data_IF_926430396863
#
_entry.id   IF_926430396863
#
_cell.length_a   1.000
_cell.length_b   1.000
_cell.length_c   1.000
_cell.angle_alpha   90.00
_cell.angle_beta   90.00
_cell.angle_gamma   90.00
#
_symmetry.space_group_name_H-M   'P 1'
#
loop_
_entity.id
_entity.type
_entity.pdbx_description
1 polymer ?
#
# COMPACT_ATOMS: atom_id res chain seq x y z
N UNK A 1 6.06 6.33 14.87
CA UNK A 1 6.53 5.58 15.30
C UNK A 1 5.93 4.25 15.34
N UNK A 2 4.78 4.43 15.76
CA UNK A 2 3.94 3.27 15.58
C UNK A 2 3.94 2.20 14.19
N UNK A 3 3.67 2.40 13.07
CA UNK A 3 3.77 2.38 11.57
C UNK A 3 5.25 1.39 11.66
N UNK A 4 7.13 2.17 12.03
CA UNK A 4 7.63 1.64 11.74
C UNK A 4 8.01 0.62 13.03
N UNK A 5 7.39 0.48 14.38
CA UNK A 5 6.98 -0.50 15.24
C UNK A 5 6.48 -1.74 14.94
N UNK A 6 5.50 -1.49 14.18
CA UNK A 6 4.71 -2.49 13.47
C UNK A 6 5.42 -3.11 12.29
N UNK A 7 6.47 -2.70 12.16
CA UNK A 7 7.39 -3.72 10.71
C UNK A 7 7.12 -2.38 9.36
N UNK A 8 6.80 -1.38 9.39
CA UNK A 8 6.38 -0.81 7.94
C UNK A 8 7.94 0.15 7.58
N UNK A 9 8.79 -0.66 6.54
CA UNK A 9 9.69 -0.28 5.86
C UNK A 9 9.72 1.39 5.33
N UNK A 10 8.36 1.79 4.45
CA UNK A 10 8.21 2.69 3.88
C UNK A 10 6.54 3.13 4.15
N UNK A 11 6.26 4.15 3.94
CA UNK A 11 4.58 4.76 4.55
C UNK A 11 4.21 5.83 3.16
N UNK A 12 2.84 5.79 2.46
CA UNK A 12 2.60 6.60 1.46
C UNK A 12 1.82 7.54 1.49
N UNK A 13 1.90 8.90 1.71
CA UNK A 13 0.86 10.26 1.78
C UNK A 13 -0.17 10.13 0.83
N UNK A 14 -1.24 10.34 0.83
CA UNK A 14 -2.07 11.14 0.09
C UNK A 14 -1.89 12.45 0.60
N UNK A 15 -0.77 13.11 -1.06
CA UNK A 15 -1.16 14.53 -0.77
C UNK A 15 -1.88 15.32 -1.36
N UNK A 16 -2.61 14.60 -2.30
CA UNK A 16 -3.88 15.10 -2.93
C UNK A 16 -4.82 14.41 -3.38
N UNK A 17 -5.89 13.93 -3.20
CA UNK A 17 -7.02 13.46 -3.44
C UNK A 17 -7.66 13.79 -4.22
N UNK A 18 -8.70 12.95 -5.02
CA UNK A 18 -9.80 13.75 -6.45
C UNK A 18 -10.60 14.24 -5.91
N UNK A 19 -10.35 14.79 -4.75
CA UNK A 19 -11.30 15.95 -4.53
C UNK A 19 -10.44 17.52 -4.81
N UNK A 20 -9.09 17.34 -4.85
CA UNK A 20 -8.41 18.70 -5.43
C UNK A 20 -7.35 19.17 -4.46
N UNK A 21 -8.01 18.92 -3.11
CA UNK A 21 -6.89 19.27 -1.88
C UNK A 21 -5.83 18.89 -1.34
N UNK A 22 -4.98 20.11 -2.10
CA UNK A 22 -3.50 19.77 -2.00
C UNK A 22 -2.83 20.10 -0.27
N UNK A 23 -2.47 18.79 0.29
CA UNK A 23 -1.97 19.04 1.61
C UNK A 23 -0.37 19.74 2.04
N UNK A 24 0.26 20.59 1.36
CA UNK A 24 0.64 21.37 1.19
C UNK A 24 1.39 22.58 0.24
N UNK A 25 1.46 23.58 0.45
CA UNK A 25 1.00 24.97 0.37
C UNK A 25 1.45 25.49 -1.05
N UNK A 26 0.51 24.85 -1.92
CA UNK A 26 1.40 24.78 -3.26
C UNK A 26 1.07 26.24 -4.09
N UNK A 27 1.98 26.65 -4.83
CA UNK A 27 1.45 27.83 -5.82
C UNK A 27 0.69 27.92 -7.35
N UNK A 28 0.42 26.04 -7.19
CA UNK A 28 -0.52 25.82 -8.38
C UNK A 28 -1.99 25.75 -7.71
N UNK A 29 -2.94 26.39 -7.78
CA UNK A 29 -4.06 26.16 -7.65
C UNK A 29 -4.35 27.07 -6.51
N UNK A 30 -5.70 26.90 -5.99
CA UNK A 30 -6.16 27.81 -4.70
C UNK A 30 -6.64 26.82 -3.79
N UNK A 31 -6.49 25.78 -4.04
CA UNK A 31 -7.41 24.32 -3.07
C UNK A 31 -6.05 23.92 -2.49
N UNK A 32 -5.46 24.27 -1.17
CA UNK A 32 -4.10 23.95 -0.89
C UNK A 32 -4.26 25.01 0.94
N UNK A 33 -3.55 24.04 1.75
CA UNK A 33 -2.80 24.83 2.53
C UNK A 33 -2.53 25.60 3.25
N UNK A 34 -2.21 26.49 2.07
CA UNK A 34 -1.85 27.76 1.79
C UNK A 34 -3.25 28.78 1.95
N UNK A 35 -4.18 28.55 1.84
CA UNK A 35 -5.18 29.37 1.61
C UNK A 35 -6.38 28.92 2.73
N UNK A 36 -6.28 27.96 3.53
CA UNK A 36 -7.21 27.28 4.25
C UNK A 36 -6.65 26.84 5.92
N UNK A 37 -5.25 27.07 6.01
CA UNK A 37 -4.94 26.23 6.98
C UNK A 37 -3.46 27.11 7.33
N UNK A 38 -3.47 27.93 7.12
CA UNK A 38 -2.58 29.55 7.56
C UNK A 38 -1.39 28.77 6.77
N UNK A 39 -0.92 28.59 5.94
CA UNK A 39 0.12 27.54 5.07
C UNK A 39 0.90 26.41 5.52
N UNK A 40 -0.51 25.74 6.36
CA UNK A 40 0.90 24.56 7.04
C UNK A 40 1.20 23.49 6.14
N UNK A 41 2.53 23.03 6.40
CA UNK A 41 2.74 22.18 5.36
C UNK A 41 3.12 20.71 5.81
N UNK A 42 1.92 20.22 5.31
CA UNK A 42 1.43 18.78 6.19
C UNK A 42 2.58 17.51 5.43
N UNK A 43 2.40 17.95 4.40
CA UNK A 43 3.54 17.06 3.80
C UNK A 43 4.85 16.94 4.08
N UNK A 44 5.64 18.31 4.28
CA UNK A 44 6.65 19.05 5.19
C UNK A 44 6.82 18.17 6.70
N UNK A 45 5.70 18.12 7.16
CA UNK A 45 5.84 17.68 8.51
C UNK A 45 5.67 16.04 8.73
N UNK A 46 4.95 15.50 7.62
CA UNK A 46 5.09 13.81 7.30
C UNK A 46 6.25 13.24 7.21
N UNK A 47 7.35 14.33 5.93
CA UNK A 47 8.55 13.50 5.39
C UNK A 47 9.36 13.76 6.62
N UNK A 48 9.33 14.43 7.72
CA UNK A 48 10.07 14.79 8.43
C UNK A 48 9.99 13.33 9.83
N UNK A 49 9.01 13.32 9.93
CA UNK A 49 8.70 12.22 10.91
C UNK A 49 8.67 10.62 10.20
N UNK A 50 8.89 10.84 9.07
CA UNK A 50 8.98 9.38 8.16
C UNK A 50 10.98 9.18 8.50
N UNK A 51 11.35 10.14 8.20
CA UNK A 51 12.87 10.27 8.41
C UNK A 51 13.09 9.83 9.69
N UNK A 52 13.15 10.77 10.92
CA UNK A 52 13.10 10.91 11.51
C UNK A 52 12.97 9.25 12.48
N UNK A 53 11.65 8.66 11.81
CA UNK A 53 11.80 7.06 11.90
C UNK A 53 12.63 6.08 10.91
N UNK A 54 13.17 6.70 10.69
CA UNK A 54 13.58 5.64 9.49
C UNK A 54 13.05 4.80 8.56
N UNK A 55 11.21 5.70 8.44
CA UNK A 55 11.03 5.05 7.33
C UNK A 55 11.02 5.65 5.63
N UNK A 56 11.01 5.18 4.68
CA UNK A 56 10.88 5.51 3.12
C UNK A 56 9.83 6.10 2.66
N UNK A 57 9.86 7.60 2.22
CA UNK A 57 8.99 9.14 2.10
C UNK A 57 8.58 8.10 0.82
N UNK A 58 6.90 7.75 0.37
CA UNK A 58 6.31 7.76 -0.58
C UNK A 58 4.76 9.08 -0.78
N UNK A 59 4.58 9.39 -1.93
CA UNK A 59 3.89 10.37 -2.22
C UNK A 59 2.65 9.77 -2.81
N UNK A 60 1.35 9.73 -2.32
CA UNK A 60 0.20 9.64 -3.58
C UNK A 60 -0.28 10.88 -4.16
N UNK A 61 -0.34 10.87 -5.45
CA UNK A 61 -0.88 11.98 -5.89
C UNK A 61 -2.14 11.49 -7.02
N UNK A 62 -3.39 12.32 -6.87
CA UNK A 62 -4.21 11.95 -7.82
C UNK A 62 -3.98 13.50 -8.67
N UNK A 63 -3.98 13.27 -10.19
CA UNK A 63 -4.06 13.90 -11.30
C UNK A 63 -5.37 14.47 -11.55
N UNK A 64 -6.58 13.58 -11.71
CA UNK A 64 -7.97 13.91 -11.77
C UNK A 64 -8.27 15.15 -9.99
N UNK A 65 -8.81 15.80 -10.81
CA UNK A 65 -9.26 16.53 -9.45
C UNK A 65 -10.93 17.27 -9.72
N UNK A 66 -11.93 16.76 -8.98
CA UNK A 66 -13.56 17.13 -9.49
C UNK A 66 -13.51 18.84 -8.76
N UNK A 67 -12.35 19.49 -8.09
CA UNK A 67 -12.78 20.92 -7.97
C UNK A 67 -13.05 21.28 -9.25
N UNK A 68 -11.47 21.12 -9.88
CA UNK A 68 -11.37 22.01 -10.87
C UNK A 68 -12.43 21.94 -12.34
N UNK A 69 -12.69 20.60 -12.22
CA UNK A 69 -13.65 20.42 -13.16
C UNK A 69 -15.45 20.54 -12.31
N UNK A 70 -15.31 21.69 -12.02
CA UNK A 70 -16.71 21.94 -11.08
C UNK A 70 -18.11 21.10 -11.87
N UNK A 71 -17.67 21.61 -13.49
CA UNK A 71 -19.18 21.02 -14.08
C UNK A 71 -19.44 19.07 -14.32
N UNK A 72 -18.02 19.09 -14.08
CA UNK A 72 -17.42 17.34 -14.04
C UNK A 72 -17.87 16.61 -12.93
N UNK A 73 -17.59 17.41 -11.48
CA UNK A 73 -17.73 17.26 -10.03
C UNK A 73 -19.03 15.83 -9.97
N UNK A 74 -17.88 14.69 -10.46
CA UNK A 74 -19.07 13.56 -11.04
C UNK A 74 -18.45 12.80 -10.15
N UNK A 75 -19.21 11.69 -9.01
CA UNK A 75 -18.97 10.42 -8.27
C UNK A 75 -18.78 9.30 -9.25
N UNK A 76 -19.26 9.82 -10.35
CA UNK A 76 -19.55 8.74 -11.48
C UNK A 76 -18.41 8.63 -12.54
N UNK A 77 -18.06 7.29 -12.28
CA UNK A 77 -17.23 6.57 -13.27
C UNK A 77 -18.03 5.97 -14.47
N UNK A 78 -17.24 6.08 -15.83
CA UNK A 78 -18.08 5.58 -16.99
C UNK A 78 -19.31 6.06 -17.19
N UNK A 79 -20.36 5.43 -17.99
CA UNK A 79 -21.18 6.05 -18.59
C UNK A 79 -22.70 6.61 -17.71
N UNK A 80 -22.19 6.98 -16.28
CA UNK A 80 -22.90 7.76 -15.80
C UNK A 80 -23.05 8.83 -16.08
N UNK A 81 -24.33 9.43 -16.50
CA UNK A 81 -24.58 11.51 -16.43
C UNK A 81 -23.74 12.12 -15.47
N UNK A 82 -23.34 13.18 -15.55
CA UNK A 82 -22.50 14.37 -14.70
C UNK A 82 -23.35 14.61 -13.65
N UNK A 83 -22.40 14.35 -12.21
CA UNK A 83 -23.84 14.93 -11.08
C UNK A 83 -22.91 15.95 -10.81
N UNK A 84 -23.58 16.60 -10.03
CA UNK A 84 -23.04 17.88 -9.60
C UNK A 84 -22.64 17.54 -7.42
N UNK A 85 -22.15 18.77 -6.92
CA UNK A 85 -21.92 18.41 -5.92
C UNK A 85 -23.19 17.73 -4.85
N UNK A 86 -24.40 18.18 -5.58
CA UNK A 86 -25.16 18.07 -4.73
C UNK A 86 -26.30 16.63 -4.79
N UNK A 87 -25.42 15.66 -6.00
CA UNK A 87 -25.92 14.48 -6.78
C UNK A 87 -26.81 14.43 -7.52
N UNK A 88 -27.18 15.86 -7.86
CA UNK A 88 -28.36 15.95 -8.98
C UNK A 88 -27.53 16.18 -10.45
N UNK A 89 -28.47 15.54 -11.49
CA UNK A 89 -27.74 15.53 -12.91
C UNK A 89 -27.45 16.74 -13.85
N UNK A 90 -26.43 17.26 -13.85
CA UNK A 90 -25.39 18.99 -14.39
C UNK A 90 -25.03 18.20 -16.09
N UNK A 91 -25.51 19.28 -16.45
CA UNK A 91 -25.33 19.35 -18.47
C UNK A 91 -23.77 20.56 -18.35
N UNK A 92 -23.43 19.36 -18.83
CA UNK A 92 -22.17 19.84 -19.00
C UNK A 92 -21.92 21.52 -20.06
N UNK A 93 -21.27 22.00 -20.03
CA UNK A 93 -21.30 23.56 -21.10
C UNK A 93 -20.29 22.77 -22.19
N UNK A 94 -20.84 23.37 -23.27
CA UNK A 94 -20.35 23.15 -24.54
C UNK A 94 -19.43 24.23 -24.77
N UNK A 95 -17.63 23.69 -25.46
CA UNK A 95 -16.79 24.38 -25.49
C UNK A 95 -16.58 24.61 -26.98
N UNK A 96 -15.73 25.46 -27.65
CA UNK A 96 -15.43 24.99 -28.58
C UNK A 96 -13.72 24.71 -28.53
N UNK A 97 -13.28 23.58 -29.40
CA UNK A 97 -12.16 23.34 -29.59
C UNK A 97 -11.06 23.84 -28.66
N UNK A 98 -10.78 24.67 -29.74
CA UNK A 98 -9.72 26.22 -28.67
C UNK A 98 -9.95 26.33 -27.27
N UNK A 99 -11.28 26.39 -26.86
CA UNK A 99 -11.24 26.68 -25.39
C UNK A 99 -11.43 25.13 -24.24
N UNK A 100 -11.63 23.94 -24.88
CA UNK A 100 -11.50 23.21 -24.52
C UNK A 100 -10.29 22.65 -24.31
N UNK A 101 -8.85 22.94 -25.63
CA UNK A 101 -7.56 22.83 -25.58
C UNK A 101 -6.92 23.75 -24.32
N UNK A 102 -7.35 24.76 -24.12
CA UNK A 102 -7.07 26.16 -23.25
C UNK A 102 -6.85 25.48 -21.79
N UNK A 103 -8.42 24.71 -21.53
CA UNK A 103 -8.34 24.80 -20.82
C UNK A 103 -7.72 23.08 -20.12
N UNK A 104 -8.15 22.38 -20.96
CA UNK A 104 -6.93 21.40 -21.08
C UNK A 104 -5.34 21.65 -20.83
N UNK A 105 -4.66 22.52 -21.43
CA UNK A 105 -3.51 23.22 -21.16
C UNK A 105 -3.66 23.74 -19.70
N UNK A 106 -4.26 24.24 -19.35
CA UNK A 106 -4.15 25.13 -17.79
C UNK A 106 -4.14 23.69 -16.74
N UNK A 107 -5.02 22.87 -17.07
CA UNK A 107 -4.98 21.78 -16.37
C UNK A 107 -3.84 20.94 -15.72
N UNK A 108 -3.42 20.64 -17.29
CA UNK A 108 -1.91 19.89 -17.55
C UNK A 108 -0.81 20.86 -16.82
N UNK A 109 -0.26 22.33 -17.02
CA UNK A 109 0.43 23.04 -15.94
C UNK A 109 0.23 22.90 -14.49
N UNK A 110 -0.82 22.64 -14.30
CA UNK A 110 -1.46 23.01 -12.96
C UNK A 110 -1.14 21.85 -12.28
N UNK A 111 -1.63 20.43 -13.20
CA UNK A 111 -0.83 19.16 -12.56
C UNK A 111 0.48 19.11 -12.34
N UNK A 112 1.47 19.52 -13.68
CA UNK A 112 2.40 19.60 -13.68
C UNK A 112 3.06 20.16 -12.91
N UNK A 113 2.91 21.29 -12.23
CA UNK A 113 3.43 22.39 -11.29
C UNK A 113 3.66 21.62 -10.03
N UNK A 114 2.01 21.06 -9.45
CA UNK A 114 2.03 20.51 -8.52
C UNK A 114 3.44 19.18 -7.77
N UNK A 115 2.79 18.61 -9.13
CA UNK A 115 4.08 16.70 -9.54
C UNK A 115 5.42 17.75 -9.20
N UNK A 116 5.75 18.83 -9.79
CA UNK A 116 7.35 19.36 -9.46
C UNK A 116 7.53 19.49 -8.40
N UNK A 117 6.35 20.18 -7.34
CA UNK A 117 6.72 20.62 -6.06
C UNK A 117 6.59 19.43 -5.40
N UNK A 118 6.11 18.76 -5.43
CA UNK A 118 6.83 17.31 -4.64
C UNK A 118 7.85 16.89 -4.61
N UNK A 119 8.15 16.40 -5.85
CA UNK A 119 9.51 16.00 -6.65
C UNK A 119 10.57 16.76 -5.83
N UNK A 120 10.68 18.26 -5.67
CA UNK A 120 11.71 19.27 -5.60
C UNK A 120 11.71 19.92 -4.27
N UNK A 121 10.79 19.83 -3.43
CA UNK A 121 10.45 20.80 -1.95
C UNK A 121 11.03 19.88 -1.19
N UNK A 122 10.78 18.44 -1.00
CA UNK A 122 10.79 18.00 -0.09
C UNK A 122 12.27 16.77 0.24
N UNK A 123 13.43 17.14 -0.47
CA UNK A 123 14.54 16.15 -0.46
C UNK A 123 14.30 14.92 -1.25
N UNK A 124 14.93 13.90 -0.76
CA UNK A 124 14.70 12.64 -1.30
C UNK A 124 13.45 11.62 -1.23
N UNK A 125 12.95 11.35 -2.18
CA UNK A 125 11.49 11.09 -2.37
C UNK A 125 11.89 9.22 -2.71
N UNK A 126 11.09 8.53 -1.84
CA UNK A 126 11.51 6.76 -2.81
C UNK A 126 10.01 6.63 -3.42
N UNK A 127 9.19 6.90 -4.06
CA UNK A 127 7.90 6.32 -3.68
C UNK A 127 6.90 7.91 -4.64
N UNK A 128 6.87 7.81 -6.38
CA UNK A 128 5.58 8.71 -6.63
C UNK A 128 4.30 7.58 -7.11
N UNK A 129 3.28 7.72 -6.43
CA UNK A 129 2.07 7.00 -6.50
C UNK A 129 1.07 7.44 -7.26
N UNK A 130 0.83 7.51 -8.19
CA UNK A 130 -0.19 8.46 -8.91
C UNK A 130 -1.61 7.16 -9.07
N UNK A 131 -2.82 8.24 -8.82
CA UNK A 131 -3.64 7.45 -9.17
C UNK A 131 -4.88 8.27 -9.92
N UNK A 132 -4.88 7.65 -11.19
CA UNK A 132 -5.29 7.81 -11.78
C UNK A 132 -4.37 8.38 -13.38
N UNK A 133 -5.10 8.89 -14.44
CA UNK A 133 -4.34 8.91 -15.60
C UNK A 133 -3.32 10.79 -15.31
N UNK A 134 -2.37 10.57 -15.87
CA UNK A 134 -1.73 11.89 -16.13
C UNK A 134 -2.71 13.04 -17.31
N UNK A 135 -2.88 14.35 -17.06
CA UNK A 135 -3.85 14.83 -18.32
C UNK A 135 -3.58 14.57 -19.70
N UNK A 136 -2.48 14.78 -19.81
CA UNK A 136 -1.06 14.46 -20.92
C UNK A 136 -0.40 13.43 -21.06
N UNK A 137 -0.40 12.95 -20.10
CA UNK A 137 0.45 11.58 -20.14
C UNK A 137 2.28 12.15 -19.97
N UNK A 138 2.85 11.88 -20.73
CA UNK A 138 3.89 12.16 -20.35
C UNK A 138 4.60 13.95 -20.83
N UNK A 139 3.72 14.20 -21.59
CA UNK A 139 3.71 15.64 -21.79
C UNK A 139 3.34 16.27 -20.50
N UNK A 140 2.77 15.86 -19.78
CA UNK A 140 2.72 16.06 -18.29
C UNK A 140 4.12 16.37 -18.12
N UNK A 141 4.45 15.32 -17.34
CA UNK A 141 5.69 15.24 -16.89
C UNK A 141 6.04 13.20 -17.15
N UNK A 142 7.64 13.34 -17.71
CA UNK A 142 7.58 11.90 -17.93
C UNK A 142 8.26 11.18 -17.31
N UNK A 143 8.48 9.86 -17.08
CA UNK A 143 9.32 8.91 -16.18
C UNK A 143 10.81 9.57 -16.13
N UNK A 144 11.46 9.39 -17.03
CA UNK A 144 12.75 10.13 -16.84
C UNK A 144 13.20 11.55 -16.38
N UNK A 145 12.15 12.21 -16.64
CA UNK A 145 12.22 13.97 -15.74
C UNK A 145 11.98 13.56 -14.13
N UNK A 146 10.77 12.62 -13.98
CA UNK A 146 10.69 12.49 -12.73
C UNK A 146 11.87 11.95 -12.27
N UNK A 147 12.74 11.20 -12.42
CA UNK A 147 13.83 10.27 -12.51
C UNK A 147 15.01 11.31 -12.00
N UNK A 148 15.16 12.50 -13.09
CA UNK A 148 15.91 13.53 -13.63
C UNK A 148 16.11 14.25 -11.55
N UNK A 149 14.51 14.19 -11.34
CA UNK A 149 14.40 14.88 -10.17
C UNK A 149 15.25 14.50 -8.59
N UNK A 150 14.64 12.90 -8.86
CA UNK A 150 14.73 11.66 -8.27
C UNK A 150 15.28 10.50 -8.46
N UNK A 151 16.34 10.50 -8.11
CA UNK A 151 17.03 9.40 -8.67
C UNK A 151 16.56 8.12 -8.39
N UNK A 152 16.67 6.86 -8.53
CA UNK A 152 15.95 5.91 -8.04
C UNK A 152 14.84 6.08 -7.21
N UNK A 153 13.81 7.05 -7.46
CA UNK A 153 12.30 6.75 -7.46
C UNK A 153 11.52 5.91 -7.71
N UNK A 154 10.73 5.17 -7.05
CA UNK A 154 9.63 4.34 -7.82
C UNK A 154 8.52 4.85 -7.96
N UNK A 155 7.90 4.30 -9.28
CA UNK A 155 6.80 4.66 -9.97
C UNK A 155 5.89 3.62 -10.15
N UNK A 156 4.47 3.87 -10.00
CA UNK A 156 3.60 2.86 -10.29
C UNK A 156 3.10 3.43 -11.61
N UNK A 157 2.39 2.27 -12.14
CA UNK A 157 1.77 2.54 -13.77
C UNK A 157 -0.02 3.42 -13.94
N UNK A 158 -0.04 3.77 -12.52
CA UNK A 158 -1.53 4.16 -12.90
C UNK A 158 -0.96 5.85 -14.08
N UNK A 159 -0.38 6.85 -13.52
CA UNK A 159 -0.15 7.52 -14.14
C UNK A 159 0.12 7.56 -15.56
N UNK A 160 1.10 7.28 -16.04
CA UNK A 160 1.78 6.77 -17.10
C UNK A 160 1.25 5.92 -18.01
N UNK A 161 0.48 4.80 -17.46
CA UNK A 161 0.49 3.51 -18.20
C UNK A 161 1.24 2.39 -17.86
N UNK A 162 2.38 2.70 -17.44
CA UNK A 162 3.67 1.73 -16.97
C UNK A 162 4.45 2.54 -16.17
N UNK A 163 5.38 1.51 -15.14
CA UNK A 163 5.79 1.97 -13.89
C UNK A 163 6.93 0.43 -13.50
N UNK A 164 7.42 0.83 -12.36
CA UNK A 164 8.12 -0.05 -12.03
C UNK A 164 7.50 -1.46 -10.77
N UNK A 165 6.00 -0.85 -10.78
CA UNK A 165 5.52 -1.91 -9.99
C UNK A 165 4.06 -2.22 -10.20
N UNK A 166 3.37 -3.44 -10.00
CA UNK A 166 1.99 -3.17 -10.29
C UNK A 166 0.93 -3.04 -9.24
N UNK A 167 0.19 -2.12 -9.02
CA UNK A 167 -0.61 -2.28 -7.81
C UNK A 167 -2.30 -2.73 -7.74
N UNK A 168 -2.44 -3.93 -7.38
CA UNK A 168 -3.77 -4.49 -7.30
C UNK A 168 -4.31 -3.75 -6.42
N UNK A 169 -5.86 -3.91 -6.22
CA UNK A 169 -6.52 -2.73 -4.98
C UNK A 169 -7.70 -3.24 -4.88
N UNK A 170 -7.66 -3.53 -3.14
CA UNK A 170 -8.24 -4.40 -2.63
C UNK A 170 -9.24 -5.55 -2.75
N UNK A 171 -7.88 -6.23 -3.75
CA UNK A 171 -8.34 -8.06 -4.10
C UNK A 171 -7.15 -8.43 -4.22
N UNK A 172 -6.71 -9.87 -3.70
CA UNK A 172 -5.55 -10.49 -3.83
C UNK A 172 -5.73 -11.12 -5.44
N UNK A 173 -4.54 -10.85 -6.28
CA UNK A 173 -4.53 -11.36 -7.60
C UNK A 173 -4.67 -12.63 -7.84
N UNK A 174 -5.54 -13.07 -9.23
CA UNK A 174 -6.04 -14.44 -9.15
C UNK A 174 -4.16 -15.40 -9.66
N UNK A 175 -2.86 -14.90 -10.03
CA UNK A 175 -1.78 -15.18 -10.62
C UNK A 175 -0.91 -14.73 -10.02
N UNK A 176 -0.06 -14.72 -9.82
CA UNK A 176 1.77 -14.31 -9.54
C UNK A 176 1.80 -13.18 -10.41
N UNK A 177 2.44 -12.21 -10.36
CA UNK A 177 2.92 -11.16 -11.21
C UNK A 177 4.70 -11.00 -11.47
N UNK A 178 4.90 -12.11 -10.57
CA UNK A 178 6.60 -12.94 -10.84
C UNK A 178 6.95 -12.83 -12.27
N UNK A 179 7.87 -12.15 -13.03
CA UNK A 179 9.10 -11.70 -12.34
C UNK A 179 8.83 -9.99 -11.76
N UNK A 180 7.92 -8.92 -12.09
CA UNK A 180 7.36 -7.79 -11.71
C UNK A 180 7.50 -7.86 -10.18
N UNK A 181 7.53 -6.84 -9.87
CA UNK A 181 7.55 -6.19 -8.35
C UNK A 181 6.27 -5.40 -8.51
N UNK A 182 5.49 -5.71 -6.95
CA UNK A 182 3.94 -5.52 -7.08
C UNK A 182 3.65 -4.95 -5.50
N UNK A 183 2.26 -4.61 -5.49
CA UNK A 183 2.24 -4.20 -4.33
C UNK A 183 0.88 -4.14 -4.44
N UNK A 184 0.06 -5.01 -3.36
CA UNK A 184 -1.50 -5.15 -2.97
C UNK A 184 -1.70 -3.78 -1.96
N UNK A 185 -2.17 -2.71 -2.52
CA UNK A 185 -2.72 -1.89 -1.49
C UNK A 185 -4.25 -2.11 -1.12
N UNK A 186 -4.72 -1.91 0.16
CA UNK A 186 -5.92 -1.87 0.64
C UNK A 186 -6.20 -1.66 1.49
N UNK A 187 -7.63 -1.39 1.90
CA UNK A 187 -8.43 -1.09 2.90
C UNK A 187 -8.47 -1.35 3.99
N UNK A 188 -7.24 -0.75 5.50
CA UNK A 188 -7.45 -1.88 6.52
C UNK A 188 -9.31 -1.52 7.16
N UNK A 189 -9.45 -0.18 7.41
CA UNK A 189 -10.81 0.22 7.88
C UNK A 189 -11.75 -0.86 7.37
N UNK A 190 -13.26 -1.11 8.05
CA UNK A 190 -13.73 -2.00 7.40
C UNK A 190 -15.18 -0.81 6.46
N UNK A 191 -14.54 -0.24 5.22
CA UNK A 191 -15.57 0.01 4.14
C UNK A 191 -15.10 1.51 3.20
N UNK A 192 -13.83 2.42 3.88
CA UNK A 192 -13.36 3.30 4.08
C UNK A 192 -11.65 3.39 3.12
N UNK A 193 -11.43 4.47 2.68
CA UNK A 193 -10.11 4.66 2.48
C UNK A 193 -9.99 5.90 3.25
N UNK A 194 -10.71 7.11 3.77
CA UNK A 194 -10.65 8.01 5.12
C UNK A 194 -11.02 7.16 5.83
N UNK A 195 -11.08 8.52 6.87
CA UNK A 195 -11.61 8.23 8.28
C UNK A 195 -13.04 8.42 8.22
N UNK A 196 -13.58 7.31 9.18
CA UNK A 196 -15.03 7.20 9.68
C UNK A 196 -14.83 7.30 11.20
N UNK A 197 -15.56 8.02 11.37
CA UNK A 197 -16.50 8.20 13.03
C UNK A 197 -16.63 7.10 14.03
N UNK A 198 -16.64 6.46 13.48
CA UNK A 198 -16.71 5.25 14.47
C UNK A 198 -16.12 3.89 13.52
N UNK A 199 -14.67 4.09 13.55
CA UNK A 199 -13.11 3.06 12.70
C UNK A 199 -13.79 2.49 13.24
N UNK A 200 -13.57 1.39 12.56
CA UNK A 200 -13.70 -0.45 12.22
C UNK A 200 -12.72 -0.92 11.93
N UNK A 201 -11.51 -1.44 12.48
CA UNK A 201 -10.50 -1.70 11.33
C UNK A 201 -10.41 -3.74 11.41
N UNK A 202 -10.49 -3.96 10.74
CA UNK A 202 -10.53 -5.37 10.26
C UNK A 202 -9.31 -6.32 11.19
N UNK A 203 -9.67 -7.73 11.59
CA UNK A 203 -8.77 -8.21 12.65
C UNK A 203 -7.22 -8.04 11.74
N UNK A 204 -6.22 -7.77 13.01
CA UNK A 204 -4.65 -8.17 12.96
C UNK A 204 -4.10 -9.78 12.40
N UNK A 205 -5.04 -10.62 12.57
CA UNK A 205 -4.95 -11.74 12.04
C UNK A 205 -5.38 -12.08 10.21
N UNK A 206 -6.19 -11.43 10.33
CA UNK A 206 -6.53 -11.20 8.35
C UNK A 206 -5.24 -9.99 7.66
N UNK A 207 -4.75 -9.10 8.35
CA UNK A 207 -3.67 -7.97 7.93
C UNK A 207 -2.30 -9.06 7.81
N UNK A 208 -2.08 -9.65 8.79
CA UNK A 208 -1.20 -10.55 8.68
C UNK A 208 -1.12 -11.78 7.80
N UNK A 209 -2.67 -12.27 7.87
CA UNK A 209 -2.68 -13.36 6.49
C UNK A 209 -2.26 -12.99 5.05
N UNK A 210 -3.32 -11.58 4.85
CA UNK A 210 -2.50 -10.72 3.98
C UNK A 210 -1.07 -10.56 3.51
N UNK A 211 -0.65 -10.02 4.28
CA UNK A 211 0.91 -9.91 4.44
C UNK A 211 2.12 -11.28 3.99
N UNK A 212 1.45 -11.99 4.33
CA UNK A 212 2.24 -13.63 4.46
C UNK A 212 1.54 -14.06 2.75
N UNK A 213 0.87 -13.91 2.27
CA UNK A 213 0.29 -14.67 1.47
C UNK A 213 0.96 -13.37 -0.11
N UNK A 214 0.97 -12.00 0.46
CA UNK A 214 1.39 -11.40 -0.55
C UNK A 214 3.08 -11.16 -0.65
N UNK A 215 3.68 -11.69 0.73
CA UNK A 215 5.46 -12.00 0.87
C UNK A 215 5.84 -12.96 0.41
N UNK A 216 4.59 -14.08 0.36
CA UNK A 216 4.70 -15.72 -0.58
C UNK A 216 4.77 -15.24 -1.68
N UNK A 217 4.23 -14.60 -2.65
CA UNK A 217 4.19 -14.09 -4.48
C UNK A 217 5.30 -12.96 -4.24
N UNK A 218 6.32 -12.34 -3.62
CA UNK A 218 7.15 -11.56 -3.70
C UNK A 218 6.78 -10.16 -3.85
N UNK A 219 5.48 -9.90 -3.45
CA UNK A 219 4.70 -8.50 -3.33
C UNK A 219 4.90 -7.77 -2.10
N UNK A 220 4.92 -6.71 -2.13
CA UNK A 220 4.23 -5.44 -1.04
C UNK A 220 3.08 -5.62 -0.66
N UNK A 221 2.78 -5.41 0.58
CA UNK A 221 1.48 -5.43 1.50
C UNK A 221 1.43 -3.58 2.14
N UNK A 222 0.85 -2.94 1.33
CA UNK A 222 0.26 -1.41 1.85
C UNK A 222 -1.04 -1.11 2.27
N UNK A 223 -1.60 -1.99 3.75
CA UNK A 223 -2.56 -1.49 3.99
C UNK A 223 -2.98 -0.02 4.35
N UNK A 224 -4.12 0.86 3.75
CA UNK A 224 -4.93 1.79 4.08
C UNK A 224 -5.23 2.37 5.49
N UNK A 225 -5.19 3.31 6.16
CA UNK A 225 -4.97 4.09 7.22
C UNK A 225 -5.37 5.53 7.11
N UNK A 226 -7.17 6.09 7.78
CA UNK A 226 -7.13 7.15 7.28
C UNK A 226 -7.16 8.05 8.63
N UNK A 227 -6.52 9.03 8.80
CA UNK A 227 -6.28 10.03 10.24
C UNK A 227 -7.81 10.80 9.93
N UNK A 228 -7.94 11.65 11.49
CA UNK A 228 -8.88 12.21 11.28
C UNK A 228 -8.69 13.89 11.03
N UNK A 229 -9.67 14.90 10.93
CA UNK A 229 -9.73 15.73 10.89
C UNK A 229 -8.51 17.05 11.22
N UNK A 230 -8.10 16.35 12.15
CA UNK A 230 -6.86 16.89 13.37
C UNK A 230 -5.47 16.19 12.66
N UNK A 231 -5.57 15.08 12.15
CA UNK A 231 -4.83 13.93 11.67
C UNK A 231 -3.99 13.01 12.68
N UNK A 232 -4.80 12.91 13.90
CA UNK A 232 -4.76 12.19 14.52
C UNK A 232 -5.04 11.08 14.25
N UNK A 233 -4.48 9.85 14.80
CA UNK A 233 -4.79 8.18 14.78
C UNK A 233 -6.15 7.84 15.80
N UNK A 234 -7.22 7.24 15.58
CA UNK A 234 -8.04 6.28 16.81
C UNK A 234 -7.04 5.55 17.47
N UNK A 235 -7.73 5.54 18.53
CA UNK A 235 -6.94 4.71 20.04
C UNK A 235 -6.90 3.58 19.46
N UNK A 236 -7.99 2.65 18.61
CA UNK A 236 -7.78 1.01 18.25
C UNK A 236 -6.73 1.23 17.03
N UNK A 237 -6.01 1.83 16.12
CA UNK A 237 -5.11 1.67 16.04
C UNK A 237 -3.68 1.89 16.28
N UNK A 238 -3.64 2.03 17.39
CA UNK A 238 -2.60 2.48 18.11
C UNK A 238 -2.36 1.10 19.00
N UNK A 239 -3.79 0.39 19.48
CA UNK A 239 -3.76 -0.85 19.92
C UNK A 239 -3.28 -1.65 19.15
N UNK A 240 -3.99 -1.66 17.34
CA UNK A 240 -3.82 -2.55 16.72
C UNK A 240 -1.96 -2.54 15.89
N UNK A 241 -1.80 -1.92 15.82
CA UNK A 241 -0.24 -1.60 15.70
C UNK A 241 0.54 -2.30 16.89
N UNK A 242 0.42 -2.19 18.02
CA UNK A 242 0.70 -2.79 19.58
C UNK A 242 1.12 -3.82 19.55
N UNK A 243 0.07 -4.61 18.61
CA UNK A 243 0.19 -6.22 19.03
C UNK A 243 0.40 -7.06 17.69
N UNK A 244 0.51 -5.96 16.38
CA UNK A 244 1.90 -5.91 15.27
C UNK A 244 3.12 -6.01 15.74
N UNK A 245 3.10 -5.15 15.74
CA UNK A 245 4.48 -4.48 16.87
C UNK A 245 5.08 -5.87 17.81
N UNK A 246 4.36 -6.22 18.75
CA UNK A 246 4.99 -7.37 19.31
C UNK A 246 4.95 -9.42 18.56
N UNK A 247 4.00 -9.49 17.49
CA UNK A 247 4.11 -10.32 16.42
C UNK A 247 5.21 -9.87 15.66
N UNK A 248 5.72 -8.63 15.40
CA UNK A 248 6.93 -8.39 14.23
C UNK A 248 8.64 -8.74 15.36
N UNK A 249 8.22 -8.86 16.93
CA UNK A 249 9.54 -9.17 17.32
C UNK A 249 9.74 -10.78 17.67
N UNK A 250 9.02 -11.41 17.08
CA UNK A 250 9.29 -13.30 16.75
C UNK A 250 9.13 -13.55 15.73
N UNK A 251 8.22 -13.10 15.05
CA UNK A 251 7.91 -13.99 13.67
C UNK A 251 8.73 -12.33 12.63
N UNK A 252 8.81 -11.35 12.64
CA UNK A 252 8.81 -10.76 11.53
C UNK A 252 10.55 -10.91 10.66
N UNK A 253 11.22 -11.56 11.21
CA UNK A 253 12.32 -12.17 9.95
C UNK A 253 11.80 -13.10 9.08
N UNK A 254 10.11 -13.69 9.43
CA UNK A 254 9.59 -14.37 8.07
C UNK A 254 8.89 -13.77 6.59
N UNK A 255 8.76 -12.09 7.53
CA UNK A 255 8.50 -11.32 6.36
C UNK A 255 9.29 -10.21 5.64
N UNK A 256 10.35 -10.09 6.49
CA UNK A 256 11.80 -8.92 5.88
C UNK A 256 12.46 -9.76 5.40
N UNK A 257 12.60 -9.14 4.29
CA UNK A 257 14.06 -9.60 3.59
C UNK A 257 13.96 -10.90 2.77
N UNK A 258 12.72 -11.81 2.80
CA UNK A 258 12.12 -12.98 2.70
C UNK A 258 11.70 -12.82 0.77
N UNK A 259 11.60 -13.79 0.33
CA UNK A 259 11.18 -14.50 -1.54
C UNK A 259 10.05 -15.24 -1.18
N UNK A 260 9.21 -15.14 -1.90
CA UNK A 260 8.30 -16.08 -2.20
C UNK A 260 8.50 -17.65 -3.11
N UNK A 261 7.65 -18.01 -3.70
CA UNK A 261 7.91 -18.70 -4.51
C UNK A 261 7.34 -20.52 -5.04
N UNK A 262 6.94 -20.58 -3.43
CA UNK A 262 7.01 -22.18 -3.27
C UNK A 262 5.47 -22.35 -3.34
N UNK A 263 4.68 -21.52 -2.80
CA UNK A 263 3.33 -21.46 -2.53
C UNK A 263 2.48 -20.78 -3.73
N UNK A 264 0.77 -21.21 -4.17
CA UNK A 264 0.65 -22.61 -3.62
C UNK A 264 1.33 -23.83 -4.17
N UNK A 265 1.71 -23.92 -4.88
CA UNK A 265 2.22 -24.86 -5.80
C UNK A 265 2.96 -26.27 -5.24
N UNK A 266 3.66 -25.76 -3.69
CA UNK A 266 4.54 -26.81 -3.06
C UNK A 266 4.45 -27.11 -1.46
N UNK A 267 3.23 -25.97 -1.44
CA UNK A 267 2.86 -25.95 0.01
C UNK A 267 1.48 -25.74 0.17
N UNK A 268 0.12 -25.96 1.58
CA UNK A 268 -0.86 -25.67 0.96
C UNK A 268 -1.36 -24.39 1.97
N UNK A 269 -0.42 -23.59 2.43
CA UNK A 269 -0.64 -22.69 2.91
C UNK A 269 0.86 -21.86 2.49
N UNK A 270 0.96 -20.32 3.04
CA UNK A 270 1.92 -19.42 2.78
C UNK A 270 3.31 -19.57 2.65
N UNK A 271 4.22 -19.58 2.21
CA UNK A 271 5.52 -19.90 2.36
C UNK A 271 6.83 -19.33 1.85
N UNK A 272 7.54 -18.57 2.66
CA UNK A 272 8.70 -17.25 2.29
C UNK A 272 9.62 -17.70 2.90
N UNK A 273 10.84 -17.60 2.45
CA UNK A 273 11.99 -18.29 2.43
C UNK A 273 13.45 -17.22 2.25
N UNK A 274 14.26 -17.23 2.99
CA UNK A 274 15.55 -16.05 2.43
C UNK A 274 16.85 -17.79 2.43
N UNK A 275 18.12 -17.48 2.24
CA UNK A 275 18.82 -18.24 2.06
C UNK A 275 19.36 -19.14 3.36
N UNK A 276 18.66 -18.93 4.66
CA UNK A 276 19.20 -19.66 5.95
C UNK A 276 17.94 -20.30 6.09
N UNK A 277 16.75 -20.25 5.88
CA UNK A 277 15.44 -21.10 6.12
C UNK A 277 14.29 -20.46 5.63
N UNK A 278 13.13 -21.81 6.04
CA UNK A 278 11.68 -20.82 5.36
C UNK A 278 11.01 -20.71 6.40
N UNK A 279 10.28 -20.21 5.89
CA UNK A 279 8.75 -19.45 7.13
C UNK A 279 7.45 -19.97 6.23
N UNK A 280 6.77 -21.27 7.14
CA UNK A 280 5.38 -21.27 6.85
C UNK A 280 4.58 -20.22 7.68
N UNK A 281 3.56 -19.90 7.22
CA UNK A 281 2.40 -19.36 7.55
C UNK A 281 1.77 -19.63 7.42
N UNK A 282 1.02 -20.08 8.94
CA UNK A 282 -0.27 -20.65 9.33
C UNK A 282 -1.37 -19.65 9.73
N UNK A 283 -2.68 -19.15 8.77
CA UNK A 283 -3.64 -18.58 9.54
C UNK A 283 -4.86 -19.70 10.45
N UNK A 284 -5.50 -18.52 10.69
CA UNK A 284 -6.43 -19.28 11.84
C UNK A 284 -7.34 -19.73 11.09
N UNK A 285 -7.46 -20.22 9.77
CA UNK A 285 -8.14 -20.44 9.07
C UNK A 285 -7.80 -21.70 7.80
N UNK A 286 -6.68 -22.15 7.64
CA UNK A 286 -5.96 -23.07 7.14
C UNK A 286 -6.16 -24.38 8.01
N UNK A 287 -6.23 -25.64 7.23
CA UNK A 287 -6.76 -26.81 7.60
C UNK A 287 -5.17 -27.48 8.58
N UNK A 288 -5.44 -27.96 9.23
CA UNK A 288 -4.90 -28.16 10.25
C UNK A 288 -2.95 -29.20 10.17
N UNK A 289 -3.03 -29.90 9.10
CA UNK A 289 -2.60 -30.39 8.35
C UNK A 289 -1.50 -29.72 7.33
N UNK A 290 -0.23 -29.29 7.82
CA UNK A 290 0.55 -28.80 6.86
C UNK A 290 1.66 -29.70 5.98
N UNK A 291 1.38 -29.71 4.65
CA UNK A 291 2.01 -30.11 3.75
C UNK A 291 3.35 -29.54 2.62
N UNK A 292 4.15 -29.51 2.94
CA UNK A 292 5.05 -28.70 2.19
C UNK A 292 5.98 -30.21 0.92
N UNK A 293 5.97 -29.82 -0.06
CA UNK A 293 6.36 -31.24 -0.84
C UNK A 293 7.56 -30.76 -1.99
N UNK A 294 8.22 -31.81 -2.43
CA UNK A 294 9.56 -31.50 -3.03
C UNK A 294 10.69 -30.83 -2.39
N UNK A 295 11.07 -31.38 -1.48
CA UNK A 295 12.15 -30.58 -0.12
C UNK A 295 13.10 -31.44 0.34
N UNK A 296 14.35 -31.53 0.96
CA UNK A 296 14.78 -32.44 1.49
C UNK A 296 14.37 -32.61 2.93
N UNK A 297 15.01 -33.64 3.91
CA UNK A 297 14.74 -33.67 5.06
C UNK A 297 15.42 -32.38 5.97
N UNK A 298 14.26 -31.59 6.62
CA UNK A 298 15.07 -30.55 7.38
C UNK A 298 15.57 -31.29 8.76
N UNK A 299 16.30 -30.44 9.43
CA UNK A 299 17.06 -30.43 10.89
C UNK A 299 15.84 -30.40 11.53
N UNK A 300 14.96 -29.47 11.60
CA UNK A 300 14.29 -28.80 12.56
C UNK A 300 13.05 -27.92 12.47
N UNK A 301 12.18 -28.36 12.85
CA UNK A 301 10.90 -27.19 12.38
C UNK A 301 10.51 -26.71 14.12
N UNK A 302 10.83 -24.92 13.77
CA UNK A 302 10.90 -24.20 15.49
C UNK A 302 9.40 -23.18 14.88
N UNK A 303 8.31 -23.09 15.74
CA UNK A 303 7.19 -22.52 16.18
C UNK A 303 8.47 -21.05 16.49
N UNK A 304 7.89 -19.87 15.70
CA UNK A 304 8.87 -18.73 15.89
C UNK A 304 8.62 -18.00 17.20
N UNK A 305 6.80 -18.19 17.70
CA UNK A 305 6.51 -16.92 18.76
C UNK A 305 6.47 -18.03 20.11
N UNK A 306 6.99 -19.18 20.15
CA UNK A 306 7.19 -19.88 21.37
C UNK A 306 9.01 -20.55 21.30
N UNK A 307 9.77 -20.75 19.97
CA UNK A 307 10.80 -21.30 20.35
C UNK A 307 10.89 -23.05 20.28
N UNK A 308 9.51 -23.72 20.62
CA UNK A 308 9.80 -24.55 20.58
C UNK A 308 9.42 -25.65 19.58
N UNK A 309 10.50 -26.95 19.68
CA UNK A 309 10.33 -27.76 18.03
C UNK A 309 9.11 -27.86 18.02
N UNK A 310 8.22 -28.35 16.50
CA UNK A 310 7.01 -28.77 15.89
C UNK A 310 7.54 -30.27 15.83
N UNK A 311 7.02 -31.21 15.58
CA UNK A 311 7.48 -32.62 15.17
C UNK A 311 6.64 -32.94 13.94
N UNK A 312 7.61 -33.27 13.32
CA UNK A 312 7.60 -33.52 11.43
C UNK A 312 7.25 -34.93 10.79
N UNK A 313 6.62 -35.69 10.35
CA UNK A 313 6.75 -36.96 9.49
C UNK A 313 7.48 -35.97 8.12
N UNK A 314 8.49 -36.74 7.57
CA UNK A 314 9.52 -36.70 6.08
C UNK A 314 9.12 -37.88 5.31
N UNK A 315 8.27 -37.98 4.33
CA UNK A 315 8.01 -39.41 3.34
C UNK A 315 7.99 -38.41 2.34
N UNK A 316 8.67 -39.57 1.37
CA UNK A 316 8.55 -38.89 -0.47
C UNK A 316 9.03 -37.79 -0.58
N UNK A 317 9.87 -37.08 0.21
CA UNK A 317 10.33 -35.53 -0.10
C UNK A 317 9.51 -34.81 0.08
N UNK A 318 8.58 -34.96 1.14
CA UNK A 318 7.77 -33.85 1.58
C UNK A 318 7.82 -34.23 3.22
N UNK A 319 7.42 -33.36 3.42
CA UNK A 319 7.52 -32.72 5.26
C UNK A 319 5.85 -32.51 5.20
N UNK A 320 5.53 -33.22 6.60
CA UNK A 320 3.97 -33.31 6.72
C UNK A 320 4.02 -33.20 8.35
N UNK A 321 3.05 -32.08 9.16
CA UNK A 321 3.42 -32.45 10.23
C UNK A 321 1.71 -31.25 10.96
N UNK A 322 1.28 -31.68 11.45
CA UNK A 322 -0.11 -31.00 12.32
C UNK A 322 0.17 -30.26 13.18
N UNK A 323 -0.11 -28.47 13.17
CA UNK A 323 -0.03 -27.61 14.12
C UNK A 323 -0.83 -27.71 15.48
N UNK A 324 0.14 -27.78 16.33
CA UNK A 324 -0.73 -27.63 17.90
C UNK A 324 -1.79 -26.96 17.76
N UNK A 325 -3.14 -27.78 17.64
CA UNK A 325 -4.48 -26.77 18.13
C UNK A 325 -4.72 -25.42 19.31
N UNK A 326 -4.48 -26.35 20.07
CA UNK A 326 -4.11 -25.58 21.71
C UNK A 326 -2.77 -24.47 21.54
N UNK A 327 -1.79 -23.90 20.54
CA UNK A 327 -1.45 -23.58 20.42
C UNK A 327 -1.40 -22.21 19.03
N UNK A 328 -2.49 -22.68 18.28
CA UNK A 328 -2.60 -21.95 17.32
C UNK A 328 -2.97 -20.56 17.60
N UNK A 329 -3.14 -19.65 17.59
CA UNK A 329 -3.53 -18.06 17.77
C UNK A 329 -4.39 -17.38 16.91
N UNK A 330 -5.07 -16.05 17.23
CA UNK A 330 -5.83 -15.47 16.17
C UNK A 330 -5.15 -14.62 15.04
N UNK A 331 -3.79 -14.56 15.24
CA UNK A 331 -2.79 -13.88 14.25
C UNK A 331 -2.37 -15.13 13.47
N UNK A 332 -1.63 -14.45 12.66
CA UNK A 332 -0.66 -15.86 11.69
C UNK A 332 0.50 -16.13 12.82
N UNK A 333 0.42 -17.63 12.83
CA UNK A 333 1.44 -18.54 13.00
C UNK A 333 2.66 -18.63 12.29
N UNK A 334 3.98 -18.58 12.69
CA UNK A 334 4.67 -18.93 11.74
C UNK A 334 5.72 -20.27 12.37
N UNK A 335 6.08 -20.91 11.63
CA UNK A 335 6.98 -22.18 11.97
C UNK A 335 8.35 -21.89 10.71
N UNK A 336 9.30 -21.66 11.21
CA UNK A 336 10.67 -21.88 10.82
C UNK A 336 11.05 -23.26 10.30
N UNK A 337 11.26 -23.43 9.47
CA UNK A 337 12.33 -24.63 8.54
C UNK A 337 13.40 -24.57 8.43
N UNK A 338 14.75 -25.65 9.16
CA UNK A 338 16.06 -25.17 9.53
C UNK A 338 16.37 -26.59 8.44
N UNK A 339 17.15 -26.30 7.43
CA UNK A 339 18.44 -27.21 6.53
C UNK A 339 19.47 -27.85 7.37
#
# INVERSE_FOLDING_TARGET
>A
AAAKAAGAEYCVLTTRHHDGFALWPSEYGDFSTKNYLDGRDLVGEYVEACRKNGIKVGFYYSPPDWRWNRERMSFSYGDTPPLGIDHESITLPEYTAEEQQRIDDEFNEYVRGQVTELLTRYGKIDIIWFDGRLPQKENTISADEIREYQPGILINPRGLGYGDFRTPECRFPEKTFAPEWWELCFVYSDGAWGYLNHECYKPNGWLLAELSKTRAWDGNFLPNVGPDGNGEMPHTYYQRMAEIADWMKHSGESVKGTKGGIWPERCNVPVTRNDSAWYIHIDWVCDDEITVTDVDKPKQLIYLRTGEEISFEYENRSIIFTFPENSKTILTDVVKVIW
#
